data_IF_500217781938
#
_entry.id   IF_500217781938
#
_cell.length_a   1.000
_cell.length_b   1.000
_cell.length_c   1.000
_cell.angle_alpha   90.00
_cell.angle_beta   90.00
_cell.angle_gamma   90.00
#
_symmetry.space_group_name_H-M   'P 1'
#
loop_
_entity.id
_entity.type
_entity.pdbx_description
1 polymer ?
#
# COMPACT_ATOMS: atom_id res chain seq x y z
N UNK A 1 -20.65 59.01 0.35
CA UNK A 1 -22.11 58.87 0.21
C UNK A 1 -22.04 57.20 1.12
N UNK A 2 -22.46 57.57 2.61
CA UNK A 2 -23.06 56.63 3.66
C UNK A 2 -23.73 55.49 2.62
N UNK A 3 -23.84 54.41 3.35
CA UNK A 3 -24.73 53.61 3.81
C UNK A 3 -24.14 52.69 4.52
N UNK A 4 -24.41 51.94 5.79
CA UNK A 4 -24.22 51.81 6.32
C UNK A 4 -25.42 50.39 6.86
N UNK A 5 -25.05 49.07 7.13
CA UNK A 5 -26.41 48.42 7.79
C UNK A 5 -25.80 46.79 8.24
N UNK A 6 -25.90 46.62 9.67
CA UNK A 6 -25.72 45.59 9.90
C UNK A 6 -26.80 44.81 10.20
N UNK A 7 -27.30 43.51 9.94
CA UNK A 7 -27.88 42.91 10.77
C UNK A 7 -26.98 41.35 11.01
N UNK A 8 -27.17 41.37 12.31
CA UNK A 8 -27.59 39.85 13.13
C UNK A 8 -28.46 39.14 13.20
N UNK A 9 -28.47 38.00 13.10
CA UNK A 9 -28.93 36.94 13.33
C UNK A 9 -28.55 35.34 13.37
N UNK A 10 -28.59 35.33 14.69
CA UNK A 10 -29.33 34.07 15.64
C UNK A 10 -28.38 32.85 15.57
N UNK A 11 -27.85 32.10 16.40
CA UNK A 11 -27.86 30.79 17.31
C UNK A 11 -28.93 30.03 16.34
N UNK A 12 -28.26 28.42 16.26
CA UNK A 12 -29.08 27.71 15.95
C UNK A 12 -28.12 26.47 16.20
N UNK A 13 -27.57 26.57 17.72
CA UNK A 13 -27.14 24.89 17.80
C UNK A 13 -28.40 23.79 17.85
N UNK A 14 -28.28 22.31 17.34
CA UNK A 14 -28.60 21.74 16.93
C UNK A 14 -27.71 20.16 17.48
N UNK A 15 -28.00 20.52 18.70
CA UNK A 15 -27.24 18.57 19.15
C UNK A 15 -27.78 17.59 18.69
N UNK A 16 -27.50 16.94 17.92
CA UNK A 16 -27.59 15.46 17.48
C UNK A 16 -26.55 14.52 18.18
N UNK A 17 -27.22 14.77 19.34
CA UNK A 17 -26.38 13.11 20.12
C UNK A 17 -27.63 11.59 19.54
N UNK A 18 -26.28 11.22 18.26
CA UNK A 18 -26.39 10.04 18.04
C UNK A 18 -26.08 9.38 18.73
N UNK A 19 -27.19 8.18 19.49
CA UNK A 19 -26.41 6.94 20.35
C UNK A 19 -25.90 5.80 18.97
N UNK A 20 -24.80 6.00 18.37
CA UNK A 20 -24.56 5.07 18.00
C UNK A 20 -24.83 3.27 18.56
N UNK A 21 -25.53 2.59 17.84
CA UNK A 21 -25.65 1.47 18.80
C UNK A 21 -24.80 0.63 18.49
N UNK A 22 -23.58 0.34 19.41
CA UNK A 22 -22.65 -0.91 19.99
C UNK A 22 -23.14 -2.17 19.82
N UNK A 23 -23.74 -2.66 18.18
CA UNK A 23 -23.55 -3.77 18.42
C UNK A 23 -22.13 -4.75 18.33
N UNK A 24 -21.76 -5.23 19.85
CA UNK A 24 -20.38 -6.41 19.36
C UNK A 24 -20.63 -7.19 19.29
N UNK A 25 -20.29 -6.85 17.61
CA UNK A 25 -19.90 -8.15 16.86
C UNK A 25 -18.52 -8.21 16.92
N UNK A 26 -18.29 -9.59 17.82
CA UNK A 26 -17.26 -10.40 17.72
C UNK A 26 -16.26 -10.38 16.16
N UNK A 27 -16.13 -9.45 15.68
CA UNK A 27 -15.33 -8.97 14.15
C UNK A 27 -13.80 -9.24 14.68
N UNK A 28 -13.34 -10.69 14.57
CA UNK A 28 -11.77 -10.91 14.26
C UNK A 28 -11.16 -9.63 13.19
N UNK A 29 -10.90 -9.03 13.29
CA UNK A 29 -10.49 -7.81 12.54
C UNK A 29 -9.00 -8.22 11.82
N UNK A 30 -8.86 -8.83 11.06
CA UNK A 30 -7.46 -9.86 10.99
C UNK A 30 -6.48 -8.31 10.49
N UNK A 31 -5.75 -7.74 10.77
CA UNK A 31 -5.06 -6.28 10.47
C UNK A 31 -3.83 -6.72 9.32
N UNK A 32 -3.98 -6.15 8.16
CA UNK A 32 -3.20 -6.53 7.26
C UNK A 32 -1.63 -5.45 7.65
N UNK A 33 -0.53 -6.16 7.79
CA UNK A 33 0.47 -4.98 8.09
C UNK A 33 0.74 -4.83 7.35
N UNK A 34 1.25 -3.50 6.33
CA UNK A 34 2.37 -3.46 5.36
C UNK A 34 3.54 -3.02 6.02
N UNK A 35 4.74 -3.00 5.33
CA UNK A 35 6.32 -2.33 5.65
C UNK A 35 5.59 -0.39 6.37
N UNK A 36 6.49 0.04 6.93
CA UNK A 36 5.69 1.37 7.27
C UNK A 36 6.28 2.68 6.16
N UNK A 37 7.07 2.07 5.34
CA UNK A 37 6.88 3.02 3.98
C UNK A 37 5.74 2.11 2.84
N UNK A 38 5.88 1.38 2.87
CA UNK A 38 5.01 0.59 1.61
C UNK A 38 3.72 2.03 1.42
N UNK A 39 3.68 1.72 0.17
CA UNK A 39 2.36 2.32 -0.38
C UNK A 39 1.09 1.91 0.07
N UNK A 40 0.08 2.46 -0.08
CA UNK A 40 -1.69 1.72 0.27
C UNK A 40 -1.23 0.26 -0.29
N UNK A 41 -2.37 -0.48 0.48
CA UNK A 41 -2.43 -2.33 -0.17
C UNK A 41 -3.11 -2.03 -1.52
N UNK A 42 -1.56 -2.16 -2.44
CA UNK A 42 -2.42 -2.53 -3.93
C UNK A 42 -1.73 -4.11 -4.49
N UNK A 43 -2.95 -4.26 -5.03
CA UNK A 43 -2.14 -5.31 -5.90
C UNK A 43 -1.45 -4.99 -7.24
N UNK A 44 -0.26 -6.44 -7.36
CA UNK A 44 0.38 -5.87 -8.52
C UNK A 44 -0.31 -5.60 -9.97
N UNK A 45 -1.50 -6.31 -9.99
CA UNK A 45 -2.30 -6.70 -10.95
C UNK A 45 -2.88 -5.34 -11.12
N UNK A 46 -2.89 -4.25 -10.36
CA UNK A 46 -3.85 -2.88 -10.66
C UNK A 46 -3.05 -2.03 -11.36
N UNK A 47 -3.67 -1.96 -12.41
CA UNK A 47 -3.10 -0.60 -13.51
C UNK A 47 -2.29 0.27 -12.95
N UNK A 48 -2.83 1.08 -11.43
CA UNK A 48 -1.79 1.79 -11.11
C UNK A 48 -0.74 1.62 -10.35
N UNK A 49 -0.70 -0.01 -10.22
CA UNK A 49 0.92 -0.68 -9.46
C UNK A 49 1.97 0.05 -10.09
N UNK A 50 2.05 0.25 -11.06
CA UNK A 50 3.04 0.16 -12.14
C UNK A 50 3.63 1.56 -11.57
N UNK A 51 2.88 2.90 -11.71
CA UNK A 51 3.45 4.60 -11.29
C UNK A 51 3.43 3.91 -9.93
N UNK A 52 3.09 3.76 -9.25
CA UNK A 52 3.46 3.16 -7.52
C UNK A 52 4.94 3.03 -7.39
N UNK A 53 5.04 1.56 -8.08
CA UNK A 53 6.30 1.15 -7.96
C UNK A 53 7.25 1.88 -8.12
N UNK A 54 7.37 2.27 -9.22
CA UNK A 54 8.63 2.84 -9.41
C UNK A 54 8.47 4.39 -8.90
N UNK A 55 7.69 5.36 -8.75
CA UNK A 55 7.83 6.21 -7.63
C UNK A 55 8.27 5.72 -6.22
N UNK A 56 7.62 4.65 -5.46
CA UNK A 56 8.04 4.37 -4.74
C UNK A 56 9.69 3.96 -4.29
N UNK A 57 10.23 3.01 -5.42
CA UNK A 57 11.16 2.56 -5.41
C UNK A 57 12.54 3.74 -5.78
N UNK A 58 12.07 4.60 -6.80
CA UNK A 58 12.51 5.74 -6.78
C UNK A 58 12.74 7.01 -5.49
N UNK A 59 12.12 7.19 -4.79
CA UNK A 59 12.20 7.80 -3.70
C UNK A 59 12.88 6.99 -2.53
N UNK A 60 12.74 6.12 -2.11
CA UNK A 60 13.59 5.19 -1.61
C UNK A 60 14.97 5.00 -2.02
N UNK A 61 15.39 4.88 -3.58
CA UNK A 61 16.95 4.84 -4.09
C UNK A 61 17.70 6.11 -3.44
N UNK A 62 16.38 7.40 -3.69
CA UNK A 62 17.10 8.55 -3.30
C UNK A 62 17.58 8.52 -1.91
N UNK A 63 16.89 8.04 -1.28
CA UNK A 63 16.93 8.17 0.57
C UNK A 63 18.24 7.57 0.27
N UNK A 64 18.51 6.03 0.01
CA UNK A 64 19.84 5.31 0.28
C UNK A 64 21.10 5.88 -0.37
N UNK A 65 20.94 6.92 -1.09
CA UNK A 65 22.10 7.37 -1.69
C UNK A 65 22.69 6.89 -3.13
N UNK A 66 21.78 6.05 -3.65
CA UNK A 66 21.80 5.51 -5.09
C UNK A 66 22.14 6.59 -5.86
N UNK A 67 23.01 6.20 -6.70
CA UNK A 67 23.42 7.25 -7.85
C UNK A 67 22.98 6.76 -9.20
N UNK A 68 21.67 7.98 -8.97
CA UNK A 68 20.73 7.75 -10.16
C UNK A 68 20.12 9.42 -10.64
N UNK A 69 19.34 9.62 -11.31
CA UNK A 69 18.73 10.71 -11.59
C UNK A 69 17.19 10.25 -11.75
N UNK A 70 16.24 11.34 -10.53
CA UNK A 70 15.08 10.39 -10.31
C UNK A 70 14.51 11.21 -11.29
N UNK A 71 14.76 12.67 -12.08
CA UNK A 71 13.85 13.05 -12.65
C UNK A 71 14.22 12.29 -14.19
N UNK A 72 15.04 12.08 -14.38
CA UNK A 72 15.38 11.12 -15.71
C UNK A 72 14.59 10.01 -15.37
N UNK A 73 14.47 9.28 -14.30
CA UNK A 73 13.87 7.74 -14.20
C UNK A 73 12.04 8.03 -14.49
N UNK A 74 11.60 9.25 -13.64
CA UNK A 74 10.16 9.53 -13.91
C UNK A 74 10.18 10.12 -15.32
N UNK A 75 10.89 10.52 -16.39
CA UNK A 75 10.89 10.96 -17.50
C UNK A 75 10.76 9.85 -18.32
N UNK A 76 11.46 8.70 -18.39
CA UNK A 76 11.82 7.81 -19.04
C UNK A 76 10.25 6.89 -18.62
N UNK A 77 10.10 6.57 -17.60
CA UNK A 77 8.92 5.91 -17.14
C UNK A 77 7.61 6.70 -18.20
N UNK A 78 7.62 7.79 -17.53
CA UNK A 78 6.48 8.48 -18.24
C UNK A 78 6.12 8.70 -20.02
N UNK A 79 7.08 8.64 -20.61
CA UNK A 79 7.71 8.23 -22.05
C UNK A 79 6.99 6.95 -22.40
N UNK A 80 7.16 5.90 -21.74
CA UNK A 80 6.43 4.55 -21.77
C UNK A 80 4.97 4.63 -21.92
N UNK A 81 4.84 4.90 -20.56
CA UNK A 81 2.93 4.84 -20.03
C UNK A 81 2.40 5.83 -21.44
N UNK A 82 2.69 6.57 -21.91
CA UNK A 82 2.43 7.57 -22.79
C UNK A 82 2.40 7.08 -24.16
N UNK A 83 3.10 5.76 -24.50
CA UNK A 83 2.69 4.92 -25.57
C UNK A 83 1.22 4.43 -25.48
N UNK A 84 1.07 3.89 -23.93
CA UNK A 84 -0.53 2.64 -24.08
C UNK A 84 -1.86 3.40 -23.28
N UNK A 85 -1.63 4.47 -22.37
CA UNK A 85 -2.05 5.35 -21.90
C UNK A 85 -2.58 7.13 -23.11
N UNK A 86 -3.40 7.26 -22.73
CA UNK A 86 -3.86 8.95 -23.35
C UNK A 86 -4.66 9.46 -22.36
N UNK A 87 -4.68 10.63 -22.68
CA UNK A 87 -5.73 11.89 -21.74
C UNK A 87 -6.08 11.51 -20.24
N UNK A 88 -7.04 11.33 -20.15
CA UNK A 88 -7.45 11.17 -18.58
C UNK A 88 -6.64 10.09 -17.80
N UNK A 89 -6.29 8.71 -18.49
CA UNK A 89 -5.65 8.06 -17.65
C UNK A 89 -4.23 8.32 -17.90
N UNK A 90 -3.69 8.72 -18.67
CA UNK A 90 -2.44 9.41 -18.48
C UNK A 90 -1.88 10.29 -17.54
N UNK A 91 -3.05 11.37 -17.48
CA UNK A 91 -2.93 12.06 -16.68
C UNK A 91 -3.20 11.47 -14.70
N UNK A 92 -3.58 10.40 -14.94
CA UNK A 92 -4.27 9.59 -13.82
C UNK A 92 -3.05 9.26 -13.49
N UNK A 93 -1.94 8.36 -13.85
CA UNK A 93 -0.52 7.78 -14.06
C UNK A 93 0.62 8.70 -13.32
N UNK A 94 0.77 9.88 -14.25
CA UNK A 94 1.20 11.11 -13.80
C UNK A 94 1.38 11.47 -12.11
N UNK A 95 -0.06 11.76 -12.32
CA UNK A 95 -0.31 12.71 -10.57
C UNK A 95 -0.11 11.23 -9.25
N UNK A 96 -0.70 9.86 -10.06
CA UNK A 96 -0.13 9.02 -8.85
C UNK A 96 1.27 8.67 -8.55
N UNK A 97 2.24 8.64 -9.93
CA UNK A 97 3.70 8.47 -9.31
C UNK A 97 3.99 9.76 -8.58
N UNK A 98 3.72 11.16 -9.22
CA UNK A 98 4.24 12.56 -8.33
C UNK A 98 3.90 11.93 -6.72
N UNK A 99 2.36 11.65 -6.47
CA UNK A 99 2.02 11.61 -5.25
C UNK A 99 2.32 10.71 -4.36
N UNK A 100 2.82 9.78 -5.31
CA UNK A 100 3.66 8.27 -4.21
C UNK A 100 5.14 8.82 -4.19
N UNK A 101 5.73 9.58 -4.88
CA UNK A 101 7.09 9.58 -5.10
C UNK A 101 7.00 11.06 -3.89
N UNK A 102 6.62 11.59 -3.73
CA UNK A 102 6.22 12.48 -2.80
C UNK A 102 6.28 12.38 -0.84
N UNK A 103 5.08 11.43 -1.17
CA UNK A 103 4.52 10.87 0.15
C UNK A 103 5.31 9.83 0.93
N UNK A 104 6.39 9.04 -0.31
CA UNK A 104 7.48 8.54 0.15
C UNK A 104 8.84 8.61 0.76
N UNK A 105 9.19 10.13 -0.22
CA UNK A 105 10.34 10.57 0.62
C UNK A 105 9.36 11.23 1.69
N UNK A 106 8.91 11.16 1.92
CA UNK A 106 8.26 12.19 2.83
C UNK A 106 8.73 11.07 4.31
N UNK A 107 8.08 10.25 3.92
CA UNK A 107 8.02 8.90 5.00
C UNK A 107 9.47 8.55 5.21
N UNK A 108 10.24 8.16 4.45
CA UNK A 108 11.29 7.55 4.44
C UNK A 108 12.42 8.54 5.15
N UNK A 109 12.43 9.88 4.99
CA UNK A 109 12.75 10.69 5.63
C UNK A 109 12.97 11.00 6.78
N UNK A 110 11.78 10.74 8.06
CA UNK A 110 11.31 10.43 9.06
C UNK A 110 11.82 9.45 10.10
N UNK A 111 12.88 8.48 8.79
CA UNK A 111 13.24 7.08 9.31
C UNK A 111 14.96 7.26 9.32
N UNK A 112 15.41 7.12 10.24
CA UNK A 112 17.33 7.13 10.14
C UNK A 112 17.90 6.20 10.40
N UNK A 113 17.59 5.07 10.22
CA UNK A 113 18.17 3.45 10.04
C UNK A 113 17.08 2.94 8.80
N UNK A 114 16.68 4.09 8.15
CA UNK A 114 16.19 3.27 7.14
C UNK A 114 16.18 2.22 6.14
N UNK A 115 17.94 2.69 5.90
CA UNK A 115 18.72 2.06 4.63
C UNK A 115 19.48 0.63 5.45
N UNK A 116 18.80 -0.34 5.53
CA UNK A 116 19.53 -1.39 6.21
C UNK A 116 20.02 -2.11 5.48
N UNK A 117 21.38 -3.02 5.02
CA UNK A 117 21.45 -3.67 3.89
C UNK A 117 20.08 -4.32 3.60
N UNK A 118 19.53 -5.30 3.80
CA UNK A 118 18.67 -5.88 3.25
C UNK A 118 17.66 -5.13 2.43
N UNK A 119 17.48 -3.78 2.83
CA UNK A 119 16.02 -3.02 2.22
C UNK A 119 17.18 -2.22 0.88
N UNK A 120 18.51 -1.95 1.45
CA UNK A 120 19.40 -1.52 -0.11
C UNK A 120 19.69 -2.24 -0.85
N UNK A 121 19.47 -3.42 -0.43
CA UNK A 121 19.71 -4.62 -1.59
C UNK A 121 18.54 -5.01 -2.61
N UNK A 122 17.46 -4.91 -1.71
CA UNK A 122 15.58 -5.11 -2.55
C UNK A 122 15.79 -3.61 -3.52
N UNK A 123 15.97 -2.40 -2.76
CA UNK A 123 15.72 -1.17 -3.39
C UNK A 123 17.01 -1.06 -4.71
N UNK A 124 17.93 -1.54 -4.90
CA UNK A 124 19.06 -1.83 -5.56
C UNK A 124 18.28 -2.09 -6.73
N UNK A 125 17.87 -3.60 -6.41
CA UNK A 125 17.57 -4.88 -7.54
C UNK A 125 16.36 -3.92 -8.08
N UNK A 126 15.49 -3.68 -7.37
CA UNK A 126 14.14 -3.26 -8.03
C UNK A 126 14.66 -2.05 -8.78
N UNK A 127 15.40 -0.62 -8.51
CA UNK A 127 16.35 0.49 -9.35
C UNK A 127 17.10 0.12 -10.51
N UNK A 128 17.61 -1.01 -10.19
CA UNK A 128 18.34 -1.33 -11.78
C UNK A 128 17.16 -2.28 -12.94
N UNK A 129 16.01 -2.80 -12.26
CA UNK A 129 15.18 -3.10 -13.54
C UNK A 129 14.58 -1.67 -13.81
N UNK A 130 14.20 -0.95 -13.05
CA UNK A 130 13.51 0.20 -13.83
C UNK A 130 14.23 1.04 -14.52
N UNK A 131 15.50 1.23 -14.59
CA UNK A 131 16.71 1.86 -15.37
C UNK A 131 16.87 1.19 -16.52
N UNK A 132 16.42 -0.13 -16.54
CA UNK A 132 16.79 -0.98 -17.41
C UNK A 132 15.47 -1.04 -18.24
N UNK A 133 14.01 -0.22 -18.10
CA UNK A 133 12.58 -0.37 -18.67
C UNK A 133 11.76 -1.26 -18.30
N UNK A 134 12.34 -1.98 -17.56
CA UNK A 134 11.39 -3.32 -17.19
C UNK A 134 10.26 -2.57 -16.09
N UNK A 135 9.13 -2.02 -16.11
CA UNK A 135 8.52 -0.97 -15.20
C UNK A 135 7.59 -2.11 -14.42
N UNK A 136 7.71 -3.33 -14.28
CA UNK A 136 6.78 -4.18 -13.59
C UNK A 136 6.60 -4.05 -11.96
N UNK A 137 5.63 -4.28 -11.98
CA UNK A 137 5.23 -3.46 -10.19
C UNK A 137 5.84 -4.93 -9.48
N UNK A 138 6.90 -4.47 -8.14
CA UNK A 138 7.12 -5.29 -7.50
C UNK A 138 6.92 -4.87 -5.87
N UNK A 139 5.57 -4.96 -5.72
CA UNK A 139 4.79 -4.26 -4.42
C UNK A 139 4.72 -5.01 -3.10
N UNK A 140 5.25 -4.87 -2.12
CA UNK A 140 5.38 -5.83 -0.99
C UNK A 140 3.89 -6.07 -0.82
N UNK A 141 3.37 -7.43 -0.48
CA UNK A 141 2.39 -8.42 -0.35
C UNK A 141 1.72 -7.85 1.08
N UNK A 142 1.14 -7.60 1.48
CA UNK A 142 0.35 -6.97 3.06
C UNK A 142 0.09 -8.85 3.61
N UNK A 143 0.90 -8.50 4.69
CA UNK A 143 1.00 -9.45 5.50
C UNK A 143 -0.11 -9.41 6.57
N UNK A 144 -1.64 -10.53 6.37
CA UNK A 144 -2.10 -10.53 7.14
C UNK A 144 -1.85 -11.09 8.70
N UNK A 145 -1.86 -10.42 9.55
CA UNK A 145 -1.23 -10.44 11.12
C UNK A 145 -2.91 -10.93 11.72
N UNK A 146 -3.01 -11.84 11.81
CA UNK A 146 -4.05 -12.46 12.78
C UNK A 146 -4.25 -12.10 14.08
N UNK A 147 -5.08 -11.17 14.61
CA UNK A 147 -5.14 -10.77 15.86
C UNK A 147 -5.68 -11.85 17.15
N UNK A 148 -4.59 -12.09 17.65
CA UNK A 148 -4.66 -12.93 19.10
C UNK A 148 -6.10 -12.24 19.91
N UNK A 149 -7.25 -13.55 19.77
CA UNK A 149 -8.24 -13.10 20.53
C UNK A 149 -8.40 -13.83 21.77
N UNK A 150 -8.62 -13.52 22.85
CA UNK A 150 -9.02 -14.33 24.06
C UNK A 150 -8.96 -15.70 24.34
N UNK A 151 -9.32 -16.16 23.33
CA UNK A 151 -9.27 -18.14 22.55
C UNK A 151 -8.19 -18.63 21.87
N UNK A 152 -7.12 -17.40 21.40
CA UNK A 152 -6.12 -17.61 20.79
C UNK A 152 -5.56 -17.46 19.58
N UNK A 153 -4.40 -17.22 18.82
CA UNK A 153 -3.94 -16.41 17.58
C UNK A 153 -4.47 -17.66 16.87
N UNK A 154 -5.40 -17.42 16.09
CA UNK A 154 -5.27 -18.02 14.36
C UNK A 154 -3.87 -18.66 13.58
N UNK A 155 -3.35 -18.81 13.28
CA UNK A 155 -2.70 -19.24 12.52
C UNK A 155 -2.27 -17.99 11.56
N UNK A 156 -1.25 -17.55 11.57
CA UNK A 156 -1.12 -16.65 10.35
C UNK A 156 -1.09 -17.41 9.17
N UNK A 157 -2.04 -16.97 7.87
CA UNK A 157 -1.62 -17.20 6.78
C UNK A 157 -0.53 -16.50 6.21
N UNK A 158 0.44 -17.70 6.18
CA UNK A 158 1.98 -17.02 5.38
C UNK A 158 1.68 -17.02 3.76
N UNK A 159 1.94 -16.27 3.01
CA UNK A 159 1.67 -16.19 1.77
C UNK A 159 2.01 -17.54 1.04
N UNK A 160 0.65 -18.02 0.07
CA UNK A 160 0.51 -19.17 -0.67
C UNK A 160 -0.39 -20.31 0.09
N UNK A 161 -1.37 -20.07 0.80
CA UNK A 161 -2.38 -21.44 1.00
C UNK A 161 -2.27 -22.03 -0.41
N UNK A 162 -1.99 -23.09 -0.48
CA UNK A 162 -2.16 -24.37 -1.58
C UNK A 162 -3.58 -24.67 -1.23
N UNK A 163 -5.05 -24.66 -1.40
CA UNK A 163 -5.99 -25.22 -0.74
C UNK A 163 -5.56 -26.59 -1.50
N UNK A 164 -5.42 -27.07 -2.80
CA UNK A 164 -5.48 -28.44 -3.09
C UNK A 164 -4.66 -29.18 -2.71
N UNK A 165 -2.97 -28.59 -1.90
CA UNK A 165 -1.87 -29.28 -0.98
C UNK A 165 -2.74 -29.76 0.26
N UNK A 166 -3.63 -28.72 0.92
CA UNK A 166 -3.99 -28.71 2.42
C UNK A 166 -4.97 -29.89 2.48
N UNK A 167 -5.76 -29.77 1.30
CA UNK A 167 -7.40 -30.61 1.40
C UNK A 167 -6.25 -32.37 1.20
N UNK A 168 -5.85 -32.37 0.15
CA UNK A 168 -4.76 -33.36 -0.47
C UNK A 168 -4.23 -34.48 0.76
N UNK A 169 -3.35 -33.39 1.82
CA UNK A 169 -2.94 -34.02 2.84
C UNK A 169 -3.68 -34.02 3.61
N UNK A 170 -4.73 -33.30 4.14
CA UNK A 170 -5.90 -34.28 4.88
C UNK A 170 -6.47 -35.13 4.46
N UNK A 171 -6.84 -35.24 3.45
CA UNK A 171 -7.15 -36.95 2.77
C UNK A 171 -6.20 -37.92 2.72
N UNK A 172 -4.95 -37.88 3.52
CA UNK A 172 -4.08 -38.31 3.72
C UNK A 172 -3.76 -39.20 4.85
N UNK A 173 -4.39 -38.38 6.07
CA UNK A 173 -3.71 -38.35 7.49
C UNK A 173 -5.07 -39.75 7.99
N UNK A 174 -4.48 -41.13 8.33
CA UNK A 174 -5.05 -42.07 8.55
C UNK A 174 -5.34 -41.79 10.46
N UNK A 175 -7.19 -41.18 10.00
CA UNK A 175 -7.63 -41.52 11.90
C UNK A 175 -9.06 -40.56 11.21
N UNK A 176 -9.64 -40.43 10.49
CA UNK A 176 -10.39 -39.44 10.46
C UNK A 176 -12.02 -40.14 10.56
N UNK A 177 -11.71 -42.02 10.47
CA UNK A 177 -12.77 -42.46 10.80
C UNK A 177 -13.31 -42.79 12.33
N UNK A 178 -12.51 -42.34 13.15
CA UNK A 178 -12.50 -42.90 14.23
C UNK A 178 -14.35 -42.19 15.31
N UNK A 179 -15.54 -42.70 14.36
CA UNK A 179 -16.64 -42.80 15.13
C UNK A 179 -17.29 -43.76 14.47
N UNK A 180 -17.32 -45.17 15.10
CA UNK A 180 -18.43 -45.70 15.48
C UNK A 180 -18.96 -45.80 17.54
#
# INVERSE_FOLDING_TARGET
>A
MRTKLPWLWLLSLAALTGCGNSTAGLTTSSTSVLPPDAPAAISNDDPMARPVAVAWTSARAKRCGFYFDPAKLRTSYLAYEARQASGEQYAKIEKTYDTTYKTTSEKVSQDVDYCSDRKALEIKTDLERHLAADYSPNLPKPKIVASCGVFGCAPSQVDNFNSKKFWTDQAKQPGADGRK
#
